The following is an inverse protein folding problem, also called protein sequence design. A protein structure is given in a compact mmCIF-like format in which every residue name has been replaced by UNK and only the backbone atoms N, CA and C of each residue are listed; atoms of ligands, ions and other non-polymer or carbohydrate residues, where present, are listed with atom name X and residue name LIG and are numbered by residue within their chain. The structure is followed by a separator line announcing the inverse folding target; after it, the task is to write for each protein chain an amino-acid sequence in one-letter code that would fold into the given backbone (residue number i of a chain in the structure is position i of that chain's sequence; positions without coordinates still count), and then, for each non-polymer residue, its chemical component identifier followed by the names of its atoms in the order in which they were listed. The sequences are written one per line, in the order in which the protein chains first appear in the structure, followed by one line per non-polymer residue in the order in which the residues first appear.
data_IF_343520399083
#
_entry.id   IF_343520399083
#
_cell.length_a   1.000
_cell.length_b   1.000
_cell.length_c   1.000
_cell.angle_alpha   90.00
_cell.angle_beta   90.00
_cell.angle_gamma   90.00
#
_symmetry.space_group_name_H-M   'P 1'
#
loop_
_entity.id
_entity.type
_entity.pdbx_description
1 polymer ?
#
# COMPACT_ATOMS: atom_id res chain seq x y z
N UNK A 1 -4.94 -3.29 1.85
CA UNK A 1 -4.93 -1.98 1.94
C UNK A 1 -5.05 -2.11 3.47
N UNK A 2 -4.69 -1.40 4.30
CA UNK A 2 -3.77 -1.51 5.20
C UNK A 2 -4.36 -0.90 6.08
N UNK A 3 -4.44 -1.69 7.68
CA UNK A 3 -5.19 -0.98 8.82
C UNK A 3 -4.36 -1.89 9.97
N UNK A 4 -4.54 -1.86 11.14
CA UNK A 4 -4.66 -2.63 12.39
C UNK A 4 -5.45 -3.65 11.89
N UNK A 5 -6.37 -3.96 11.62
CA UNK A 5 -7.33 -5.44 11.20
C UNK A 5 -6.50 -6.38 10.30
N UNK A 6 -5.73 -5.01 9.05
CA UNK A 6 -4.84 -6.27 8.07
C UNK A 6 -3.70 -6.28 8.68
N UNK A 7 -3.28 -5.91 9.73
CA UNK A 7 -1.88 -6.53 9.99
C UNK A 7 -1.76 -7.42 10.96
N UNK A 8 -3.15 -7.62 12.02
CA UNK A 8 -3.55 -9.05 12.92
C UNK A 8 -4.31 -9.57 11.81
N UNK A 9 -3.97 -9.58 11.00
CA UNK A 9 -4.59 -10.80 10.27
C UNK A 9 -3.74 -12.03 9.92
N UNK A 10 -3.42 -12.71 10.68
CA UNK A 10 -2.70 -13.68 9.95
C UNK A 10 -2.60 -14.13 8.07
N UNK A 11 -4.15 -14.61 7.78
CA UNK A 11 -4.03 -14.90 6.50
C UNK A 11 -3.53 -13.77 5.61
N UNK A 12 -3.89 -12.75 5.85
CA UNK A 12 -3.52 -11.19 4.87
C UNK A 12 -2.02 -11.18 5.16
N UNK A 13 -0.90 -11.19 6.38
CA UNK A 13 0.00 -10.59 6.21
C UNK A 13 1.26 -11.89 6.22
N UNK A 14 0.78 -13.03 6.58
CA UNK A 14 2.12 -13.92 6.46
C UNK A 14 2.12 -14.66 5.36
N UNK A 15 -0.03 -14.84 4.43
CA UNK A 15 -0.06 -15.66 3.09
C UNK A 15 0.06 -14.78 2.32
N UNK A 16 -0.67 -13.71 2.58
CA UNK A 16 -0.96 -12.68 0.93
C UNK A 16 0.25 -11.88 0.62
N UNK A 17 0.53 -11.19 2.05
CA UNK A 17 1.60 -10.13 1.55
C UNK A 17 3.20 -10.83 1.40
N UNK A 18 3.35 -12.30 1.61
CA UNK A 18 4.69 -12.71 1.43
C UNK A 18 4.36 -13.38 -0.10
N UNK A 19 3.40 -13.66 -0.55
CA UNK A 19 3.62 -14.13 -2.13
C UNK A 19 3.46 -13.34 -3.33
N UNK A 20 2.97 -11.68 -2.64
CA UNK A 20 3.22 -10.79 -3.13
C UNK A 20 4.00 -9.97 -3.23
N UNK A 21 5.02 -10.40 -2.52
CA UNK A 21 6.25 -9.84 -2.34
C UNK A 21 7.67 -10.36 -3.11
N UNK A 22 6.94 -11.93 -3.00
CA UNK A 22 8.07 -12.42 -3.75
C UNK A 22 7.73 -12.38 -5.16
N UNK A 23 6.32 -12.07 -5.33
CA UNK A 23 6.18 -11.70 -7.57
C UNK A 23 6.96 -11.09 -7.57
N UNK A 24 6.69 -9.42 -6.68
CA UNK A 24 7.42 -8.75 -7.11
C UNK A 24 8.91 -8.65 -7.07
N UNK A 25 9.52 -9.08 -6.57
CA UNK A 25 10.97 -9.80 -6.60
C UNK A 25 11.23 -10.19 -7.91
N UNK A 26 10.35 -11.13 -8.47
CA UNK A 26 10.35 -12.12 -9.99
C UNK A 26 10.49 -10.82 -10.61
N UNK A 27 9.44 -9.59 -10.61
CA UNK A 27 9.01 -8.65 -11.63
C UNK A 27 8.12 -8.85 -12.01
N UNK A 28 6.83 -9.95 -11.33
CA UNK A 28 5.69 -10.33 -11.92
C UNK A 28 4.58 -9.76 -11.71
N UNK A 29 4.69 -8.41 -10.67
CA UNK A 29 3.91 -7.65 -10.41
C UNK A 29 4.20 -6.67 -9.93
N UNK A 30 3.78 -5.12 -9.53
CA UNK A 30 4.13 -4.24 -9.03
C UNK A 30 3.26 -3.81 -7.11
N UNK A 31 4.22 -3.90 -6.31
CA UNK A 31 3.55 -3.34 -4.85
C UNK A 31 2.96 -2.24 -4.76
N UNK A 32 1.69 -2.12 -4.45
CA UNK A 32 1.36 -0.42 -4.03
C UNK A 32 0.30 -0.05 -2.48
N UNK A 33 1.13 -0.72 -1.70
CA UNK A 33 0.90 -0.23 -0.31
C UNK A 33 -0.23 1.05 -0.15
N UNK A 34 -1.91 0.77 0.31
CA UNK A 34 -2.30 1.82 0.45
C UNK A 34 -3.11 1.68 1.73
N UNK A 35 -3.22 2.95 2.69
CA UNK A 35 -2.71 3.22 3.78
C UNK A 35 -4.29 3.93 4.37
N UNK A 36 -4.97 3.00 4.60
CA UNK A 36 -6.81 2.84 4.92
C UNK A 36 -6.94 3.59 6.48
N UNK A 37 -6.11 3.33 7.33
CA UNK A 37 -6.75 4.07 8.48
C UNK A 37 -4.80 4.10 9.38
N UNK A 38 -4.43 4.54 9.98
CA UNK A 38 -3.22 4.61 10.44
C UNK A 38 -2.87 3.15 11.29
N UNK A 39 -1.58 2.95 11.35
CA UNK A 39 -1.01 1.63 11.71
C UNK A 39 0.37 1.52 11.24
N UNK A 40 1.14 -0.07 12.40
CA UNK A 40 2.52 0.31 11.88
C UNK A 40 2.91 -0.37 10.56
N UNK A 41 2.20 -0.03 9.67
CA UNK A 41 2.63 -0.89 8.57
C UNK A 41 4.51 -0.21 7.89
N UNK A 42 4.92 0.63 8.69
CA UNK A 42 6.19 0.91 8.37
C UNK A 42 7.15 0.31 9.21
N UNK A 43 6.70 -0.93 10.54
CA UNK A 43 7.28 -1.81 10.42
C UNK A 43 7.12 -3.24 9.99
N UNK A 44 6.02 -2.85 9.04
CA UNK A 44 6.42 -4.94 7.97
C UNK A 44 7.13 -3.99 7.12
N UNK A 45 7.62 -5.25 6.14
CA UNK A 45 8.41 -5.20 5.08
C UNK A 45 8.25 -4.68 4.15
N UNK A 46 6.64 -3.75 3.87
CA UNK A 46 5.42 -2.66 3.23
C UNK A 46 6.31 -1.85 3.19
N UNK A 47 7.03 -1.35 3.98
CA UNK A 47 7.90 -0.08 4.27
C UNK A 47 8.74 0.17 2.77
N UNK A 48 9.23 -0.58 2.48
CA UNK A 48 10.28 -0.68 0.87
C UNK A 48 9.55 -0.18 0.04
N UNK A 49 8.64 -0.27 0.01
CA UNK A 49 7.68 0.12 -1.59
C UNK A 49 7.26 1.55 -1.04
N UNK A 50 6.53 1.91 -2.59
CA UNK A 50 6.17 3.91 -2.20
C UNK A 50 4.28 3.11 -1.79
N UNK A 51 4.11 3.70 -0.93
CA UNK A 51 3.11 3.68 0.11
C UNK A 51 1.88 5.19 -0.38
N UNK A 52 0.75 4.57 -0.36
CA UNK A 52 -0.07 5.73 -0.97
C UNK A 52 -1.17 6.29 0.43
N UNK A 53 -1.57 6.83 1.00
CA UNK A 53 -1.28 8.31 0.58
C UNK A 53 0.35 8.48 0.69
N UNK A 54 0.63 9.90 0.37
CA UNK A 54 2.07 10.60 0.46
C UNK A 54 2.41 10.64 1.76
N UNK A 55 3.84 10.28 1.89
CA UNK A 55 4.33 10.78 3.74
C UNK A 55 3.74 9.37 5.03
N UNK A 56 2.93 8.36 4.25
CA UNK A 56 2.76 7.59 5.13
C UNK A 56 1.07 8.05 5.84
N UNK A 57 0.71 9.32 5.54
CA UNK A 57 -0.84 9.71 5.68
C UNK A 57 -1.98 8.50 5.18
N UNK A 58 -2.84 8.42 6.43
CA UNK A 58 -3.70 7.10 5.96
C UNK A 58 -4.83 8.44 5.26
N UNK A 59 -5.96 7.49 4.89
CA UNK A 59 -6.95 7.92 3.95
C UNK A 59 -8.45 8.65 5.07
N UNK A 60 -8.08 7.85 6.79
CA UNK A 60 -9.05 8.69 7.06
C UNK A 60 -8.28 10.07 7.50
N UNK A 61 -7.24 10.23 7.93
CA UNK A 61 -6.45 11.82 8.05
C UNK A 61 -6.79 13.03 6.98
N UNK A 62 -7.30 12.33 6.20
CA UNK A 62 -7.88 13.48 5.38
C UNK A 62 -9.41 13.97 5.34
N UNK A 63 -9.52 15.46 5.54
CA UNK A 63 -10.69 16.22 5.61
C UNK A 63 -12.02 15.97 4.56
N UNK A 64 -11.29 15.51 3.51
CA UNK A 64 -12.42 14.88 2.59
C UNK A 64 -11.49 13.52 1.75
N UNK A 65 -12.01 12.36 1.89
CA UNK A 65 -11.44 11.58 1.47
C UNK A 65 -11.13 11.22 0.26
N UNK A 66 -12.19 11.88 -1.18
CA UNK A 66 -11.90 12.07 -2.58
C UNK A 66 -10.59 12.84 -2.97
N UNK A 67 -10.25 13.12 -2.00
CA UNK A 67 -8.61 14.28 -2.48
C UNK A 67 -7.63 12.68 -2.21
N UNK A 68 -7.29 12.14 -1.17
CA UNK A 68 -6.82 10.72 -1.27
C UNK A 68 -6.90 9.68 -2.03
N UNK A 69 -8.27 9.44 -2.73
CA UNK A 69 -8.33 8.80 -3.34
C UNK A 69 -7.94 9.41 -4.84
N UNK A 70 -8.23 10.86 -5.18
CA UNK A 70 -7.59 11.14 -6.34
C UNK A 70 -6.06 11.47 -6.19
N UNK A 71 -5.44 11.25 -5.35
CA UNK A 71 -4.07 11.01 -4.99
C UNK A 71 -3.33 9.37 -5.40
N UNK A 72 -4.01 8.80 -4.49
CA UNK A 72 -3.82 7.21 -5.28
C UNK A 72 -3.94 7.10 -6.30
N UNK A 73 -5.24 7.38 -7.24
CA UNK A 73 -5.35 7.11 -8.79
C UNK A 73 -4.18 7.70 -9.54
N UNK A 74 -4.04 8.57 -9.27
CA UNK A 74 -2.67 9.53 -9.65
C UNK A 74 -1.33 8.75 -9.93
N UNK A 75 -1.23 8.33 -8.40
CA UNK A 75 0.20 7.22 -8.29
C UNK A 75 -0.18 6.27 -8.95
N UNK A 76 -0.93 5.56 -8.93
CA UNK A 76 -1.20 4.03 -9.66
C UNK A 76 -0.83 4.20 -11.28
N UNK A 77 -1.69 5.29 -11.75
CA UNK A 77 -1.39 5.65 -12.78
C UNK A 77 0.08 6.10 -13.15
N UNK A 78 0.96 7.15 -12.39
CA UNK A 78 2.15 7.33 -12.70
C UNK A 78 2.73 5.88 -12.47
N UNK A 79 2.87 5.09 -11.69
CA UNK A 79 3.60 3.75 -12.05
C UNK A 79 3.50 2.89 -13.06
N UNK A 80 2.37 2.51 -13.43
CA UNK A 80 1.68 2.07 -14.49
C UNK A 80 2.70 2.27 -15.78
N UNK A 81 2.31 3.81 -15.95
CA UNK A 81 2.69 4.31 -17.05
C UNK A 81 4.35 4.17 -16.87
N UNK A 82 5.50 4.47 -15.60
CA UNK A 82 6.57 3.71 -15.48
C UNK A 82 7.12 2.25 -16.09
N UNK A 83 6.42 1.67 -16.03
CA UNK A 83 6.55 -0.14 -16.54
C UNK A 83 6.65 -0.30 -18.11
N UNK A 84 7.91 -0.26 -18.62
CA UNK A 84 8.25 -0.58 -19.87
C UNK A 84 8.03 -2.09 -20.20
#
# INVERSE_FOLDING_TARGET
MLSSDFLDSYYCYDIEMKKAIEREKRGECKIIPVIVRACMWDETPLKNFLAFPKDGKSIEQYERKDDAYLEIAKGVREIVQSME
#
